data_IF_595892479633
#
_entry.id   IF_595892479633
#
_cell.length_a   1.000
_cell.length_b   1.000
_cell.length_c   1.000
_cell.angle_alpha   90.00
_cell.angle_beta   90.00
_cell.angle_gamma   90.00
#
_symmetry.space_group_name_H-M   'P 1'
#
loop_
_entity.id
_entity.type
_entity.pdbx_description
1 polymer ?
#
# COMPACT_ATOMS: atom_id res chain seq x y z
N UNK A 1 2.16 10.82 7.84
CA UNK A 1 1.94 9.14 8.15
C UNK A 1 -0.09 8.78 7.62
N UNK A 2 0.42 8.61 6.13
CA UNK A 2 -0.80 7.97 5.39
C UNK A 2 -1.77 6.96 6.21
N UNK A 3 -3.49 6.89 6.07
CA UNK A 3 -4.05 5.69 6.17
C UNK A 3 -5.22 5.89 5.64
N UNK A 4 -6.00 4.76 5.13
CA UNK A 4 -6.85 3.99 4.12
C UNK A 4 -7.28 2.61 4.69
N UNK A 5 -8.72 2.66 4.37
CA UNK A 5 -9.19 1.55 4.49
C UNK A 5 -9.80 1.10 3.52
N UNK A 6 -9.60 -0.48 2.57
CA UNK A 6 -9.94 -0.90 2.09
C UNK A 6 -11.11 -1.96 2.34
N UNK A 7 -11.90 -2.68 0.98
CA UNK A 7 -12.40 -3.83 1.23
C UNK A 7 -12.20 -4.66 0.05
N UNK A 8 -11.18 -4.39 -1.17
CA UNK A 8 -11.18 -4.76 -2.38
C UNK A 8 -9.49 -5.23 -2.12
N UNK A 9 -8.91 -6.25 -2.94
CA UNK A 9 -8.09 -7.21 -3.24
C UNK A 9 -7.44 -5.45 -4.26
N UNK A 10 -5.90 -5.57 -3.67
CA UNK A 10 -4.55 -4.91 -4.55
C UNK A 10 -4.04 -6.08 -5.00
N UNK A 11 -3.59 -5.42 -6.68
CA UNK A 11 -2.23 -5.84 -6.80
C UNK A 11 -0.80 -5.44 -6.88
N UNK A 12 -0.02 -6.35 -6.42
CA UNK A 12 1.57 -5.79 -5.93
C UNK A 12 2.62 -6.75 -7.18
N UNK A 13 2.78 -6.36 -8.45
CA UNK A 13 3.18 -6.43 -9.69
C UNK A 13 4.81 -6.99 -8.68
N UNK A 14 5.37 -8.05 -8.62
CA UNK A 14 6.36 -8.74 -8.49
C UNK A 14 7.63 -7.63 -8.51
N UNK A 15 8.02 -7.08 -10.36
CA UNK A 15 8.70 -6.31 -10.32
C UNK A 15 9.06 -5.04 -9.54
N UNK A 16 7.76 -4.79 -8.79
CA UNK A 16 7.96 -2.91 -8.20
C UNK A 16 7.79 -3.13 -6.74
N UNK A 17 7.26 -4.74 -6.59
CA UNK A 17 6.88 -4.63 -4.35
C UNK A 17 7.85 -5.98 -4.55
N UNK A 18 8.58 -5.89 -3.03
CA UNK A 18 8.59 -6.92 -2.32
C UNK A 18 8.11 -7.14 -0.90
N UNK A 19 7.53 -7.95 -0.98
CA UNK A 19 7.06 -8.36 0.54
C UNK A 19 8.33 -8.57 1.38
N UNK A 20 8.54 -7.64 2.64
CA UNK A 20 9.77 -7.96 3.51
C UNK A 20 9.44 -8.58 4.43
N UNK A 21 8.02 -8.64 4.94
CA UNK A 21 7.62 -9.03 6.12
C UNK A 21 6.06 -9.72 5.72
N UNK A 22 5.56 -10.65 6.41
CA UNK A 22 4.63 -11.88 6.44
C UNK A 22 3.47 -11.44 8.17
N UNK A 23 4.01 -10.59 8.71
CA UNK A 23 3.19 -10.60 10.47
C UNK A 23 4.01 -9.30 10.90
N UNK A 24 3.56 -8.30 11.11
CA UNK A 24 2.67 -8.03 9.69
C UNK A 24 2.73 -8.20 8.68
N UNK A 25 2.09 -8.08 7.72
CA UNK A 25 2.48 -8.46 5.91
C UNK A 25 2.33 -6.55 5.93
N UNK A 26 3.92 -6.42 5.16
CA UNK A 26 4.78 -5.11 4.46
C UNK A 26 5.42 -5.86 3.45
N UNK A 27 4.80 -4.56 2.33
CA UNK A 27 5.59 -4.42 1.10
C UNK A 27 6.53 -3.04 1.25
N UNK A 28 7.64 -3.43 0.25
CA UNK A 28 8.74 -2.64 -0.30
C UNK A 28 8.58 -2.25 -1.07
N UNK A 29 8.70 -0.99 -1.76
CA UNK A 29 9.07 -0.99 -3.47
C UNK A 29 10.38 -1.28 -4.05
N UNK A 30 10.51 -1.43 -5.02
CA UNK A 30 11.95 -1.70 -5.71
C UNK A 30 12.48 -0.86 -6.72
N UNK A 31 12.06 0.32 -6.85
CA UNK A 31 11.96 1.67 -7.54
C UNK A 31 11.26 2.61 -7.35
N UNK A 32 11.61 3.96 -8.02
CA UNK A 32 10.76 5.11 -8.08
C UNK A 32 9.82 5.32 -8.71
N UNK A 33 8.77 5.64 -8.33
CA UNK A 33 7.32 5.84 -9.46
C UNK A 33 6.25 4.90 -8.99
N UNK A 34 6.54 4.35 -8.12
CA UNK A 34 6.09 2.93 -7.73
C UNK A 34 4.39 3.25 -7.68
N UNK A 35 3.48 2.74 -8.87
CA UNK A 35 2.02 3.29 -8.38
C UNK A 35 0.84 2.37 -7.75
N UNK A 36 0.17 2.70 -6.28
CA UNK A 36 -0.87 1.86 -6.21
C UNK A 36 -1.89 2.80 -6.42
N UNK A 37 -2.74 2.11 -6.69
CA UNK A 37 -4.67 2.16 -7.24
C UNK A 37 -5.51 1.82 -6.05
N UNK A 38 -5.89 2.02 -5.43
CA UNK A 38 -6.77 2.42 -4.19
C UNK A 38 -8.36 2.56 -3.81
N UNK A 39 -9.01 1.58 -3.99
CA UNK A 39 -10.18 2.17 -3.56
C UNK A 39 -10.82 2.38 -2.43
N UNK A 40 -11.17 2.84 -1.41
CA UNK A 40 -11.33 3.33 -0.32
C UNK A 40 -12.99 2.35 0.36
N UNK A 41 -13.28 2.26 1.19
CA UNK A 41 -14.60 1.95 1.43
C UNK A 41 -15.73 2.99 1.15
N UNK A 42 -15.99 4.19 0.88
CA UNK A 42 -16.36 4.48 0.03
C UNK A 42 -16.82 4.55 -1.23
N UNK A 43 -16.00 3.66 -2.18
CA UNK A 43 -16.18 3.89 -3.30
C UNK A 43 -15.10 4.58 -3.70
N UNK A 44 -14.41 5.90 -3.01
CA UNK A 44 -13.34 6.54 -3.38
C UNK A 44 -11.90 6.07 -4.24
N UNK A 45 -11.56 6.58 -5.32
CA UNK A 45 -10.26 5.53 -5.64
C UNK A 45 -9.25 6.78 -5.64
N UNK A 46 -7.64 6.19 -5.33
CA UNK A 46 -6.71 7.09 -4.42
C UNK A 46 -5.45 6.17 -5.68
N UNK A 47 -4.73 6.91 -5.86
CA UNK A 47 -3.56 6.92 -6.73
C UNK A 47 -2.23 7.34 -5.71
N UNK A 48 -1.70 6.20 -4.97
CA UNK A 48 -0.67 6.58 -4.18
C UNK A 48 0.89 6.27 -5.31
N UNK A 49 1.38 7.41 -4.91
CA UNK A 49 2.67 7.41 -6.11
C UNK A 49 4.28 7.49 -4.65
N UNK A 50 4.91 6.30 -4.89
CA UNK A 50 6.11 6.08 -4.01
C UNK A 50 7.46 5.83 -4.44
N UNK A 51 8.24 6.37 -3.19
CA UNK A 51 10.02 6.33 -3.75
C UNK A 51 10.21 5.02 -3.92
N UNK A 52 11.52 4.94 -4.25
CA UNK A 52 12.12 3.47 -3.83
C UNK A 52 12.44 3.41 -2.38
N UNK A 53 12.41 2.46 -1.99
CA UNK A 53 12.63 1.89 -0.92
C UNK A 53 11.67 2.12 0.07
N UNK A 54 10.87 2.76 -0.32
CA UNK A 54 8.96 3.44 0.53
C UNK A 54 8.15 2.06 1.07
N UNK A 55 7.77 1.77 1.90
CA UNK A 55 7.15 0.85 2.70
C UNK A 55 6.02 0.71 2.72
N UNK A 56 5.00 0.09 2.61
CA UNK A 56 3.63 -0.54 3.01
C UNK A 56 3.39 -0.75 3.50
N UNK A 57 2.54 -0.59 4.49
CA UNK A 57 1.60 -1.88 5.17
C UNK A 57 0.47 -2.10 5.79
N UNK A 58 0.20 -3.65 5.44
CA UNK A 58 -1.29 -4.11 5.22
C UNK A 58 -1.52 -4.66 6.30
N UNK A 59 -3.01 -4.45 7.07
CA UNK A 59 -3.05 -5.32 8.53
C UNK A 59 -4.84 -5.76 7.70
N UNK A 60 -4.89 -6.77 7.79
CA UNK A 60 -6.01 -7.51 7.93
C UNK A 60 -6.89 -6.99 9.11
N UNK A 61 -8.23 -6.11 9.05
CA UNK A 61 -9.23 -6.32 10.14
C UNK A 61 -10.81 -6.97 9.97
N UNK A 62 -11.29 -6.64 11.07
CA UNK A 62 -13.10 -7.54 10.42
C UNK A 62 -13.55 -6.62 9.21
N UNK A 63 -13.56 -7.92 7.98
CA UNK A 63 -14.21 -7.39 6.87
C UNK A 63 -13.63 -5.84 6.43
N UNK A 64 -12.54 -5.99 6.56
CA UNK A 64 -11.51 -4.84 5.41
C UNK A 64 -10.07 -5.15 5.88
N UNK A 65 -9.28 -4.09 5.04
CA UNK A 65 -7.92 -3.75 4.84
C UNK A 65 -7.83 -2.73 5.60
N UNK A 66 -6.97 -2.77 6.80
CA UNK A 66 -6.25 -0.97 7.34
C UNK A 66 -4.86 -0.61 6.34
N UNK A 67 -4.59 -0.24 5.46
CA UNK A 67 -3.28 0.24 4.81
C UNK A 67 -2.92 1.87 5.23
N UNK A 68 -1.37 1.86 5.74
CA UNK A 68 -0.94 2.97 6.46
C UNK A 68 0.62 2.85 5.17
N UNK A 69 0.84 4.05 5.20
CA UNK A 69 2.72 4.42 4.73
C UNK A 69 3.01 5.78 5.54
N UNK A 70 4.18 6.01 5.21
CA UNK A 70 5.02 7.48 6.19
C UNK A 70 4.53 8.60 4.44
N UNK A 71 4.03 9.87 5.06
CA UNK A 71 3.63 10.40 3.70
C UNK A 71 4.97 11.24 3.09
N UNK A 72 5.94 10.78 3.84
CA UNK A 72 7.39 11.56 3.40
C UNK A 72 8.06 10.30 1.94
N UNK A 73 6.97 9.39 2.04
CA UNK A 73 7.27 7.81 1.37
C UNK A 73 6.52 8.68 -0.14
N UNK A 74 5.52 9.03 -0.26
CA UNK A 74 5.18 9.66 -1.17
C UNK A 74 5.47 10.58 -2.24
N UNK A 75 5.26 10.81 -3.98
CA UNK A 75 5.73 11.68 -4.21
C UNK A 75 4.27 12.83 -4.94
#
# INVERSE_FOLDING_TARGET
MGLLYTKFYMDFDEPEWKQISNNPIVFQTQKDNVILEVEDTAQKLYKLVFKNGSKFNMFRVTGKFRLTWDDDDIV
#
